data_IF_145357845799
#
_entry.id   IF_145357845799
#
_cell.length_a   1.000
_cell.length_b   1.000
_cell.length_c   1.000
_cell.angle_alpha   90.00
_cell.angle_beta   90.00
_cell.angle_gamma   90.00
#
_symmetry.space_group_name_H-M   'P 1'
#
loop_
_entity.id
_entity.type
_entity.pdbx_description
1 polymer ?
#
# COMPACT_ATOMS: atom_id res chain seq x y z
N UNK A 1 8.17 2.85 -17.80
CA UNK A 1 7.18 2.92 -19.28
C UNK A 1 7.58 4.21 -20.39
N UNK A 2 7.64 3.75 -21.35
CA UNK A 2 7.48 4.75 -22.33
C UNK A 2 5.97 4.55 -23.13
N UNK A 3 5.40 5.76 -23.08
CA UNK A 3 3.74 5.77 -24.15
C UNK A 3 4.08 6.65 -25.48
N UNK A 4 3.79 6.09 -26.20
CA UNK A 4 3.68 7.55 -27.35
C UNK A 4 3.29 6.75 -28.66
N UNK A 5 2.37 7.06 -29.40
CA UNK A 5 2.32 8.96 -29.44
C UNK A 5 0.77 9.57 -28.93
N UNK A 6 0.77 10.87 -28.39
CA UNK A 6 -0.86 11.12 -28.01
C UNK A 6 -0.43 12.25 -28.55
N UNK A 7 -1.50 12.63 -28.97
CA UNK A 7 -2.04 14.07 -29.53
C UNK A 7 -1.35 15.50 -28.26
N UNK A 8 -1.08 16.42 -29.04
CA UNK A 8 -0.83 17.67 -27.81
C UNK A 8 -0.83 17.78 -26.46
N UNK A 9 -0.59 17.61 -25.67
CA UNK A 9 -1.20 18.28 -24.11
C UNK A 9 -1.94 16.82 -23.75
N UNK A 10 -2.46 15.87 -23.94
CA UNK A 10 -2.90 14.26 -23.59
C UNK A 10 -1.71 13.85 -22.65
N UNK A 11 -0.49 14.10 -23.14
CA UNK A 11 0.81 13.04 -22.31
C UNK A 11 0.92 13.59 -20.46
N UNK A 12 0.21 15.25 -20.55
CA UNK A 12 0.39 15.46 -19.49
C UNK A 12 -1.00 15.29 -18.45
N UNK A 13 -2.16 15.42 -19.62
CA UNK A 13 -3.01 14.92 -18.85
C UNK A 13 -3.32 13.48 -17.98
N UNK A 14 -2.86 12.75 -18.92
CA UNK A 14 -2.75 10.90 -18.89
C UNK A 14 -2.02 10.89 -17.74
N UNK A 15 -0.46 11.44 -17.43
CA UNK A 15 0.47 11.20 -16.75
C UNK A 15 0.20 11.69 -15.93
N UNK A 16 -0.50 12.73 -15.30
CA UNK A 16 -1.06 13.25 -14.05
C UNK A 16 -2.16 12.53 -13.22
N UNK A 17 -2.99 11.85 -14.49
CA UNK A 17 -4.04 11.40 -13.56
C UNK A 17 -3.35 9.93 -13.59
N UNK A 18 -2.67 9.30 -14.08
CA UNK A 18 -2.19 8.33 -13.56
C UNK A 18 -1.23 8.31 -12.45
N UNK A 19 -0.54 9.38 -12.36
CA UNK A 19 0.07 9.41 -11.18
C UNK A 19 -0.79 9.25 -10.00
N UNK A 20 -1.92 10.29 -10.14
CA UNK A 20 -2.81 10.57 -8.66
C UNK A 20 -3.32 8.95 -8.34
N UNK A 21 -4.10 8.38 -9.68
CA UNK A 21 -4.78 6.96 -8.99
C UNK A 21 -3.51 6.00 -8.23
N UNK A 22 -2.19 5.57 -8.86
CA UNK A 22 -1.64 4.65 -8.79
C UNK A 22 -0.86 5.17 -7.33
N UNK A 23 -0.73 6.74 -6.89
CA UNK A 23 -0.13 6.91 -5.21
C UNK A 23 -1.65 6.87 -4.28
N UNK A 24 -3.08 6.99 -5.05
CA UNK A 24 -3.70 7.02 -3.78
C UNK A 24 -4.81 6.09 -3.67
N UNK A 25 -4.93 4.76 -4.68
CA UNK A 25 -6.13 4.15 -5.78
C UNK A 25 -5.63 2.56 -5.90
N UNK A 26 -4.51 2.24 -5.41
CA UNK A 26 -3.91 1.12 -5.77
C UNK A 26 -4.23 0.19 -4.14
N UNK A 27 -5.01 -1.03 -4.12
CA UNK A 27 -4.90 -1.29 -3.10
C UNK A 27 -3.44 -2.34 -2.33
N UNK A 28 -3.24 -2.35 -1.53
CA UNK A 28 -2.63 -3.25 -0.29
C UNK A 28 -2.63 -3.43 1.48
N UNK A 29 -2.16 -4.77 1.41
CA UNK A 29 -2.16 -4.68 2.79
C UNK A 29 -1.15 -4.38 3.45
N UNK A 30 -1.54 -4.15 4.69
CA UNK A 30 -0.85 -3.21 6.13
C UNK A 30 -1.57 -3.48 7.27
N UNK A 31 -0.83 -3.39 8.00
CA UNK A 31 -1.01 -3.62 9.99
C UNK A 31 -2.10 -2.38 10.22
N UNK A 32 -2.42 -3.09 10.81
CA UNK A 32 -4.02 -1.75 11.00
C UNK A 32 -4.19 -2.02 12.67
N UNK A 33 -3.39 -2.68 13.38
CA UNK A 33 -3.80 -2.95 14.94
C UNK A 33 -2.59 -3.96 15.14
N UNK A 34 -2.13 -3.69 16.44
CA UNK A 34 -0.91 -4.77 17.21
C UNK A 34 -1.56 -4.83 18.60
N UNK A 35 -0.91 -6.25 19.13
CA UNK A 35 -1.23 -6.42 20.15
C UNK A 35 -0.06 -7.28 20.67
N UNK A 36 0.85 -6.51 21.70
CA UNK A 36 1.86 -6.96 22.69
C UNK A 36 1.76 -6.96 23.98
N UNK A 37 2.02 -8.22 24.60
CA UNK A 37 1.85 -8.56 25.84
C UNK A 37 2.60 -8.13 26.93
N UNK A 38 1.79 -7.36 27.73
CA UNK A 38 2.15 -6.53 28.89
C UNK A 38 2.11 -5.15 28.46
N UNK A 39 1.18 -4.86 27.52
CA UNK A 39 1.41 -3.30 26.56
C UNK A 39 -0.08 -2.96 26.80
N UNK A 40 -0.13 -1.48 26.86
CA UNK A 40 -2.14 -1.37 27.04
C UNK A 40 -2.31 -0.15 26.23
N UNK A 41 -0.82 0.48 25.83
CA UNK A 41 -0.97 1.76 24.56
C UNK A 41 0.44 2.00 24.10
N UNK A 42 0.30 2.46 23.17
CA UNK A 42 1.42 2.44 22.45
C UNK A 42 2.90 3.69 22.92
N UNK A 43 2.15 3.93 23.80
CA UNK A 43 3.72 5.18 24.53
C UNK A 43 3.72 4.08 26.24
N UNK A 44 3.72 2.83 25.60
CA UNK A 44 4.46 2.07 26.91
C UNK A 44 5.87 1.37 26.91
N UNK A 45 6.98 1.37 27.70
CA UNK A 45 8.36 0.76 27.27
C UNK A 45 7.82 -0.66 27.43
N UNK A 46 8.35 -1.16 26.75
CA UNK A 46 8.63 -2.53 26.85
C UNK A 46 10.13 -3.32 27.38
N UNK A 47 9.58 -4.32 28.41
CA UNK A 47 10.42 -5.08 29.59
C UNK A 47 11.68 -5.97 28.54
N UNK A 48 12.78 -5.51 29.10
CA UNK A 48 13.45 -6.33 28.06
C UNK A 48 13.89 -5.84 26.34
N UNK A 49 13.05 -5.13 26.13
CA UNK A 49 13.26 -4.36 24.47
C UNK A 49 14.35 -3.03 24.40
N UNK A 50 14.59 -2.80 23.95
CA UNK A 50 15.53 -1.59 23.74
C UNK A 50 14.72 -0.29 23.22
N UNK A 51 13.90 -0.43 21.99
CA UNK A 51 13.09 -0.02 21.66
C UNK A 51 12.00 0.38 22.21
N UNK A 52 10.92 1.51 22.17
CA UNK A 52 9.62 1.69 22.70
C UNK A 52 8.79 0.80 21.92
N UNK A 53 7.45 1.29 22.43
CA UNK A 53 6.42 0.54 21.45
C UNK A 53 6.05 1.29 20.18
N UNK A 54 6.38 2.27 20.38
CA UNK A 54 6.08 3.86 19.30
C UNK A 54 7.08 3.50 18.52
N UNK A 55 8.57 3.15 18.51
CA UNK A 55 9.65 2.77 17.49
C UNK A 55 9.27 1.48 17.07
N UNK A 56 8.42 0.11 17.83
CA UNK A 56 8.05 -1.01 17.02
C UNK A 56 7.27 -0.88 16.30
N UNK A 57 6.28 -0.11 16.71
CA UNK A 57 4.90 0.31 15.52
C UNK A 57 5.42 1.10 14.24
N UNK A 58 6.60 2.25 14.36
CA UNK A 58 6.86 2.59 13.18
C UNK A 58 7.82 1.56 12.29
N UNK A 59 8.60 0.86 13.05
CA UNK A 59 9.31 -0.13 12.27
C UNK A 59 8.46 -1.14 11.72
N UNK A 60 7.25 -1.54 12.32
CA UNK A 60 6.20 -2.63 11.93
C UNK A 60 5.28 -1.85 10.62
N UNK A 61 5.84 -0.25 10.37
CA UNK A 61 5.40 -0.07 9.53
C UNK A 61 5.55 -0.03 7.93
N UNK A 62 6.87 -0.14 8.37
CA UNK A 62 8.08 -0.23 6.94
C UNK A 62 7.81 -1.75 6.40
N UNK A 63 7.48 -2.49 7.19
CA UNK A 63 7.29 -4.06 6.44
C UNK A 63 6.29 -4.31 5.37
N UNK A 64 6.93 -4.43 4.24
CA UNK A 64 6.01 -4.81 3.15
C UNK A 64 5.72 -5.83 3.19
N UNK A 65 3.60 -6.11 3.17
CA UNK A 65 3.24 -7.27 2.91
C UNK A 65 1.76 -7.46 1.67
N UNK A 66 2.12 -8.91 1.43
CA UNK A 66 1.11 -9.32 0.03
C UNK A 66 0.57 -9.98 0.90
N UNK A 67 -0.91 -10.03 0.97
CA UNK A 67 -1.88 -10.82 1.33
C UNK A 67 -2.95 -11.30 -0.09
N UNK A 68 -2.87 -12.55 0.29
CA UNK A 68 -3.83 -13.70 -0.58
C UNK A 68 -5.05 -13.70 -0.54
N UNK A 69 -5.74 -14.40 0.90
CA UNK A 69 -6.71 -13.88 0.77
C UNK A 69 -7.56 -13.06 1.33
N UNK A 70 -8.78 -13.14 1.29
CA UNK A 70 -9.66 -12.08 1.56
C UNK A 70 -9.56 -11.56 3.39
N UNK A 71 -10.41 -11.03 3.51
CA UNK A 71 -10.42 -10.65 5.11
C UNK A 71 -9.56 -10.20 5.74
N UNK A 72 -9.68 -9.84 7.48
CA UNK A 72 -8.72 -9.72 8.54
C UNK A 72 -7.83 -10.56 8.26
N UNK A 73 -6.43 -10.52 8.59
CA UNK A 73 -5.93 -12.09 8.64
C UNK A 73 -4.71 -11.44 10.21
N UNK A 74 -4.03 -12.79 10.85
CA UNK A 74 -3.22 -11.89 12.17
C UNK A 74 -2.19 -12.76 12.35
N UNK A 75 -0.84 -11.89 12.64
CA UNK A 75 0.87 -12.49 12.22
C UNK A 75 0.79 -12.70 13.73
N UNK A 76 1.31 -13.64 14.09
CA UNK A 76 1.81 -14.23 15.51
C UNK A 76 3.54 -13.97 15.49
N UNK A 77 4.06 -12.88 16.28
CA UNK A 77 5.81 -13.05 16.91
C UNK A 77 5.73 -13.19 17.90
N UNK A 78 6.73 -14.57 17.93
CA UNK A 78 7.26 -14.69 19.80
C UNK A 78 9.19 -14.67 19.50
N UNK A 79 9.64 -14.05 20.12
CA UNK A 79 10.78 -14.42 20.10
C UNK A 79 12.03 -14.24 21.25
N UNK A 80 12.26 -14.86 22.16
CA UNK A 80 13.21 -14.45 23.26
C UNK A 80 14.29 -14.79 23.25
N UNK A 81 15.29 -14.18 24.06
CA UNK A 81 16.59 -13.90 24.34
C UNK A 81 17.48 -13.18 23.91
N UNK A 82 18.84 -12.29 23.36
CA UNK A 82 19.49 -11.45 23.49
C UNK A 82 19.46 -11.49 21.72
N UNK A 83 18.91 -10.45 21.16
CA UNK A 83 18.89 -10.52 19.87
C UNK A 83 18.26 -9.36 18.50
N UNK A 84 18.30 -9.47 17.79
CA UNK A 84 17.39 -8.66 16.63
C UNK A 84 16.35 -9.29 16.49
N UNK A 85 14.94 -8.79 16.25
CA UNK A 85 14.36 -8.85 15.56
C UNK A 85 13.72 -8.80 14.45
N UNK A 86 13.27 -9.58 13.53
CA UNK A 86 13.45 -9.21 12.31
C UNK A 86 11.96 -9.64 11.94
N UNK A 87 11.68 -8.85 10.55
CA UNK A 87 10.03 -9.76 9.88
C UNK A 87 10.44 -11.21 9.28
N UNK A 88 11.49 -11.79 9.51
CA UNK A 88 11.54 -13.25 9.02
C UNK A 88 11.07 -14.36 10.84
N UNK A 89 10.94 -13.40 11.73
CA UNK A 89 10.26 -13.82 13.10
C UNK A 89 8.88 -14.22 12.98
N UNK A 90 7.75 -13.48 12.42
CA UNK A 90 7.17 -14.09 11.83
C UNK A 90 6.70 -15.67 11.91
N UNK A 91 5.54 -16.05 12.44
CA UNK A 91 5.29 -17.02 12.09
C UNK A 91 4.81 -17.08 10.28
N UNK A 92 4.97 -18.66 9.94
CA UNK A 92 4.64 -18.55 8.45
C UNK A 92 2.74 -18.89 8.38
N UNK A 93 2.08 -17.77 7.75
CA UNK A 93 1.25 -17.89 7.18
C UNK A 93 0.80 -18.55 5.43
N UNK A 94 -0.10 -19.10 5.39
CA UNK A 94 -0.17 -19.30 3.83
C UNK A 94 -0.40 -18.57 3.02
N UNK A 95 -1.27 -17.22 4.07
CA UNK A 95 -2.38 -16.58 2.75
C UNK A 95 -1.70 -15.18 3.14
N UNK A 96 -0.02 -15.32 3.44
CA UNK A 96 0.67 -14.01 4.64
C UNK A 96 1.81 -13.89 3.75
N UNK A 97 2.22 -12.92 3.00
CA UNK A 97 3.79 -13.01 2.24
C UNK A 97 4.65 -11.85 2.93
N UNK A 98 5.41 -12.22 3.79
CA UNK A 98 6.49 -11.02 4.37
C UNK A 98 7.64 -10.78 2.40
N UNK A 99 7.65 -9.60 2.22
CA UNK A 99 8.54 -9.31 1.24
C UNK A 99 9.79 -9.19 1.72
N UNK A 100 10.11 -8.24 2.72
CA UNK A 100 11.25 -8.03 2.97
C UNK A 100 11.57 -8.60 5.28
N UNK A 101 12.26 -9.76 4.31
CA UNK A 101 12.46 -10.97 6.16
C UNK A 101 13.58 -10.11 6.78
N UNK A 102 14.02 -9.05 6.26
CA UNK A 102 15.37 -8.64 6.75
C UNK A 102 15.25 -7.43 8.12
N UNK A 103 13.50 -6.83 7.23
CA UNK A 103 12.91 -5.35 8.12
C UNK A 103 13.29 -5.62 10.02
N UNK A 104 14.19 -4.61 9.94
CA UNK A 104 13.99 -4.85 11.73
C UNK A 104 13.19 -3.91 12.32
N UNK A 105 12.42 -4.81 13.41
CA UNK A 105 11.11 -4.82 14.72
C UNK A 105 11.81 -4.31 15.77
N UNK A 106 12.87 -4.70 16.37
CA UNK A 106 13.34 -4.21 17.72
C UNK A 106 14.74 -5.11 18.06
N UNK A 107 15.31 -4.55 19.41
CA UNK A 107 16.12 -5.34 19.65
C UNK A 107 16.24 -5.99 20.99
N UNK A 108 15.90 -7.59 21.41
CA UNK A 108 15.85 -8.11 22.20
C UNK A 108 17.09 -7.94 23.45
N UNK A 109 17.33 -7.97 25.04
CA UNK A 109 18.23 -7.88 25.44
C UNK A 109 18.07 -9.53 26.58
N UNK A 110 19.00 -9.40 27.23
CA UNK A 110 19.39 -11.36 27.32
C UNK A 110 18.19 -11.67 28.09
N UNK A 111 17.63 -11.16 29.08
CA UNK A 111 15.96 -11.45 29.11
C UNK A 111 15.02 -10.91 28.56
N UNK A 112 15.22 -10.26 27.35
CA UNK A 112 13.96 -10.07 26.93
C UNK A 112 13.24 -11.32 25.87
N UNK A 113 12.06 -10.98 26.12
CA UNK A 113 10.76 -11.47 25.25
C UNK A 113 10.00 -10.21 24.66
N UNK A 114 9.61 -10.48 23.14
CA UNK A 114 8.53 -9.88 22.69
C UNK A 114 7.27 -11.20 22.17
N UNK A 115 6.01 -10.80 22.08
CA UNK A 115 5.09 -11.30 21.82
C UNK A 115 4.48 -10.58 20.77
N UNK A 116 3.93 -10.48 20.01
CA UNK A 116 3.35 -9.57 18.91
C UNK A 116 2.34 -10.49 18.30
N UNK A 117 1.47 -9.59 18.22
CA UNK A 117 0.29 -10.20 17.31
C UNK A 117 0.03 -8.93 16.02
N UNK A 118 0.21 -9.00 14.88
CA UNK A 118 -0.02 -7.50 14.10
C UNK A 118 -1.24 -8.04 13.17
N UNK A 119 -2.56 -7.59 12.89
CA UNK A 119 -3.46 -7.77 12.23
C UNK A 119 -3.24 -6.60 11.06
N UNK A 120 -3.68 -7.71 10.41
CA UNK A 120 -3.38 -6.57 8.69
C UNK A 120 -4.92 -6.59 7.95
N UNK A 121 -4.81 -5.74 7.22
CA UNK A 121 -5.62 -5.97 6.55
C UNK A 121 -5.52 -5.01 4.98
N UNK A 122 -6.58 -5.51 3.94
CA UNK A 122 -6.22 -5.09 2.66
C UNK A 122 -7.28 -3.75 2.48
N UNK A 123 -6.52 -2.25 2.08
CA UNK A 123 -7.26 -1.41 2.08
C UNK A 123 -6.04 -0.39 0.48
N UNK A 124 -7.03 1.02 0.68
CA UNK A 124 -6.46 2.23 -0.27
C UNK A 124 -5.39 3.57 0.52
N UNK A 125 -4.79 4.01 -0.04
CA UNK A 125 -3.62 4.60 0.32
C UNK A 125 -3.41 5.25 2.05
N UNK A 126 -3.98 5.71 2.55
CA UNK A 126 -3.82 5.94 4.31
C UNK A 126 -4.78 6.14 4.98
N UNK A 127 -4.72 5.13 5.71
CA UNK A 127 -6.06 5.46 6.77
C UNK A 127 -5.06 5.48 8.59
N UNK A 128 -6.45 6.72 9.11
CA UNK A 128 -5.54 6.74 10.50
C UNK A 128 -6.22 6.09 11.41
N UNK A 129 -5.83 5.65 12.45
CA UNK A 129 -5.73 4.46 13.77
C UNK A 129 -7.62 4.72 14.14
N UNK A 130 -8.55 6.04 14.32
CA UNK A 130 -9.55 5.42 14.10
C UNK A 130 -10.27 4.96 13.55
N UNK A 131 -9.61 4.58 12.30
CA UNK A 131 -10.59 3.99 11.20
C UNK A 131 -10.39 2.78 10.65
N UNK A 132 -8.97 2.07 11.58
CA UNK A 132 -8.59 0.70 11.97
C UNK A 132 -9.22 0.19 13.03
N UNK A 133 -9.87 0.90 14.49
CA UNK A 133 -10.55 0.50 15.61
C UNK A 133 -11.76 0.03 15.06
N UNK A 134 -11.70 -1.45 14.50
CA UNK A 134 -13.30 -2.09 14.20
C UNK A 134 -13.77 -2.44 15.08
N UNK A 135 -15.12 -2.68 15.47
CA UNK A 135 -16.16 -3.24 16.58
C UNK A 135 -15.73 -4.77 16.73
N UNK A 136 -15.09 -5.16 15.90
CA UNK A 136 -14.02 -6.52 16.38
C UNK A 136 -13.02 -6.86 16.13
N UNK A 137 -12.55 -5.71 16.49
CA UNK A 137 -11.26 -5.86 17.35
C UNK A 137 -10.85 -6.34 18.50
N UNK A 138 -10.78 -7.66 19.22
CA UNK A 138 -10.32 -7.83 20.49
C UNK A 138 -10.00 -7.20 21.00
N UNK A 139 -10.14 -7.05 22.39
CA UNK A 139 -9.61 -6.38 23.50
C UNK A 139 -8.22 -6.71 23.24
N UNK A 140 -7.46 -5.39 23.88
CA UNK A 140 -5.99 -5.32 24.02
C UNK A 140 -5.41 -5.04 22.88
N UNK A 141 -5.67 -4.88 22.08
CA UNK A 141 -5.11 -4.56 20.52
C UNK A 141 -5.19 -3.31 20.31
N UNK A 142 -4.25 -2.48 19.72
CA UNK A 142 -3.72 -0.94 20.00
C UNK A 142 -3.88 -0.59 18.40
N UNK A 143 -5.62 -0.36 17.92
CA UNK A 143 -5.17 0.29 16.26
C UNK A 143 -4.12 1.62 16.30
N UNK A 144 -3.61 1.51 14.70
CA UNK A 144 -2.58 2.00 14.08
C UNK A 144 -3.06 2.70 13.12
N UNK A 145 -2.62 4.16 12.57
CA UNK A 145 -2.27 4.28 11.29
C UNK A 145 -1.71 3.79 10.01
N UNK A 146 -2.21 3.23 9.09
CA UNK A 146 -1.76 2.53 8.39
C UNK A 146 -1.52 2.60 6.43
N UNK A 147 -0.21 3.00 6.06
CA UNK A 147 0.05 2.99 4.82
C UNK A 147 -0.36 1.92 3.68
N UNK A 148 -1.76 1.76 3.29
CA UNK A 148 -2.17 0.64 2.34
C UNK A 148 -1.39 1.00 0.79
N UNK A 149 -1.04 2.26 0.46
CA UNK A 149 -0.80 1.86 -1.14
C UNK A 149 0.80 1.22 -0.93
N UNK A 150 1.07 0.32 -2.13
CA UNK A 150 1.92 -0.55 -2.46
C UNK A 150 2.86 0.67 -3.27
N UNK A 151 2.53 1.41 -4.01
CA UNK A 151 2.99 2.19 -4.78
C UNK A 151 3.91 3.40 -3.87
N UNK A 152 5.06 4.10 -4.05
CA UNK A 152 6.16 4.30 -3.01
C UNK A 152 6.37 5.59 -3.72
N UNK A 153 6.56 5.81 -4.77
CA UNK A 153 6.90 7.27 -5.64
C UNK A 153 6.29 7.00 -7.06
N UNK A 154 5.88 7.72 -7.65
CA UNK A 154 5.43 8.04 -9.13
C UNK A 154 6.28 9.71 -9.76
N UNK A 155 7.27 9.50 -10.77
CA UNK A 155 7.45 10.48 -11.22
C UNK A 155 6.93 10.30 -12.83
N UNK A 156 6.65 11.40 -13.91
CA UNK A 156 6.27 11.24 -15.13
C UNK A 156 7.30 13.08 -15.82
N UNK A 157 7.07 12.83 -17.05
CA UNK A 157 7.71 13.64 -17.84
C UNK A 157 7.07 13.74 -19.28
N UNK A 158 7.14 14.27 -19.94
CA UNK A 158 6.13 14.30 -21.33
C UNK A 158 7.52 15.07 -22.30
N UNK A 159 7.91 14.33 -23.15
CA UNK A 159 8.94 15.06 -24.41
C UNK A 159 7.90 15.24 -25.58
N UNK A 160 8.61 15.98 -26.60
CA UNK A 160 7.63 15.93 -27.88
C UNK A 160 8.09 14.71 -28.62
N UNK A 161 6.91 14.44 -29.42
CA UNK A 161 7.23 13.17 -30.03
C UNK A 161 7.13 13.30 -31.64
N UNK A 162 7.47 12.60 -32.18
CA UNK A 162 7.75 12.87 -34.38
C UNK A 162 7.30 11.45 -34.64
N UNK A 163 6.01 11.51 -35.18
CA UNK A 163 5.29 10.50 -36.28
C UNK A 163 5.51 10.78 -37.48
N UNK A 164 5.96 10.41 -38.48
CA UNK A 164 6.53 10.94 -39.91
C UNK A 164 7.19 12.13 -39.58
N UNK A 165 6.25 13.00 -40.74
CA UNK A 165 6.73 14.37 -40.75
C UNK A 165 6.18 15.43 -39.49
N UNK A 166 4.93 14.60 -38.51
CA UNK A 166 4.52 15.23 -37.89
C UNK A 166 5.08 15.69 -36.37
N UNK A 167 5.53 16.85 -35.93
CA UNK A 167 6.47 16.87 -34.99
C UNK A 167 5.54 17.26 -33.69
N UNK A 168 3.97 16.93 -33.55
CA UNK A 168 2.82 17.55 -33.01
C UNK A 168 2.34 16.99 -32.15
N UNK A 169 3.13 15.84 -31.06
CA UNK A 169 2.98 14.54 -30.74
C UNK A 169 3.40 14.80 -29.42
N UNK A 170 2.93 14.24 -28.44
CA UNK A 170 3.68 14.11 -26.82
C UNK A 170 4.42 12.53 -26.97
N UNK A 171 5.05 12.56 -26.02
CA UNK A 171 5.99 11.02 -25.66
C UNK A 171 5.89 11.40 -24.08
N UNK A 172 4.98 10.37 -23.31
CA UNK A 172 4.75 10.39 -21.62
C UNK A 172 6.09 9.57 -21.05
N UNK A 173 6.50 9.94 -20.64
CA UNK A 173 7.82 8.97 -19.82
C UNK A 173 6.97 8.68 -18.41
N UNK A 174 6.65 7.03 -17.87
CA UNK A 174 6.01 7.27 -16.32
C UNK A 174 6.79 6.62 -15.34
N UNK A 175 7.73 6.96 -14.49
CA UNK A 175 8.61 6.48 -13.99
C UNK A 175 7.29 5.48 -12.39
N UNK A 176 7.40 4.95 -12.01
CA UNK A 176 6.79 3.94 -10.73
C UNK A 176 7.60 3.47 -9.89
N UNK A 177 8.10 3.32 -8.70
CA UNK A 177 8.55 2.51 -7.66
C UNK A 177 7.04 1.90 -6.74
N UNK A 178 7.55 0.86 -6.90
CA UNK A 178 6.37 0.01 -5.33
C UNK A 178 7.46 -0.72 -4.24
N UNK A 179 6.83 -1.10 -3.56
CA UNK A 179 7.05 -1.56 -1.87
C UNK A 179 7.46 -3.73 -2.73
N UNK A 180 7.38 -3.49 -4.03
CA UNK A 180 6.91 -5.01 -4.01
C UNK A 180 5.91 -6.12 -3.95
N UNK A 181 4.84 -5.78 -3.75
CA UNK A 181 3.61 -5.81 -3.28
C UNK A 181 2.85 -6.80 -4.61
N UNK A 182 2.80 -5.79 -5.61
CA UNK A 182 2.57 -5.18 -6.65
C UNK A 182 3.84 -4.89 -8.03
N UNK A 183 3.74 -5.22 -8.75
CA UNK A 183 4.83 -4.91 -9.91
C UNK A 183 4.11 -3.85 -10.68
N UNK A 184 5.40 -2.62 -11.08
CA UNK A 184 5.24 -1.68 -11.28
C UNK A 184 4.40 -1.57 -12.61
N UNK A 185 4.16 -3.04 -13.33
CA UNK A 185 3.63 -3.09 -14.35
C UNK A 185 1.89 -3.03 -13.86
N UNK A 186 1.74 -4.33 -13.79
CA UNK A 186 0.55 -4.59 -12.45
C UNK A 186 0.19 -3.39 -12.02
N UNK A 187 0.53 -2.25 -11.45
CA UNK A 187 0.11 -1.56 -10.70
C UNK A 187 -0.36 -0.23 -12.13
N UNK A 188 0.69 -0.05 -12.83
CA UNK A 188 -0.27 1.04 -13.86
C UNK A 188 -1.29 0.33 -14.59
N UNK A 189 -1.44 -0.97 -15.20
CA UNK A 189 -2.54 -1.73 -15.80
C UNK A 189 -3.92 -1.70 -14.83
N UNK A 190 -4.02 -1.91 -13.29
CA UNK A 190 -4.84 -1.51 -12.37
C UNK A 190 -5.55 -0.36 -12.37
N UNK A 191 -4.15 1.19 -12.77
CA UNK A 191 -4.27 2.26 -12.35
C UNK A 191 -5.19 2.65 -13.82
N UNK A 192 -4.96 2.31 -15.03
CA UNK A 192 -5.18 2.79 -16.29
C UNK A 192 -6.80 2.36 -16.05
N UNK A 193 -7.27 0.68 -16.02
CA UNK A 193 -8.39 0.17 -15.18
C UNK A 193 -9.73 0.66 -14.69
N UNK A 194 -9.12 1.29 -13.59
CA UNK A 194 -9.84 1.96 -12.33
C UNK A 194 -10.01 3.51 -13.18
N UNK A 195 -8.78 4.28 -14.04
CA UNK A 195 -9.87 5.29 -14.40
C UNK A 195 -10.39 5.09 -15.53
N UNK A 196 -10.25 3.91 -16.48
CA UNK A 196 -11.49 4.17 -17.87
C UNK A 196 -12.71 3.56 -17.11
N UNK A 197 -12.95 2.53 -16.37
CA UNK A 197 -14.40 2.65 -15.93
C UNK A 197 -14.79 3.46 -14.65
N UNK A 198 -14.46 4.81 -14.43
CA UNK A 198 -14.87 6.25 -14.00
C UNK A 198 -14.90 7.09 -15.06
N UNK A 199 -14.12 7.13 -16.52
CA UNK A 199 -14.35 7.93 -17.46
C UNK A 199 -15.43 6.77 -18.21
N UNK A 200 -15.89 6.08 -17.84
CA UNK A 200 -17.25 5.57 -18.70
C UNK A 200 -18.74 5.93 -18.49
N UNK A 201 -18.57 6.52 -16.97
CA UNK A 201 -19.76 7.17 -16.91
C UNK A 201 -20.38 8.47 -17.77
N UNK A 202 -19.38 9.15 -18.53
CA UNK A 202 -19.44 10.20 -18.82
C UNK A 202 -19.76 9.73 -20.09
N UNK A 203 -18.90 8.57 -21.07
CA UNK A 203 -19.48 7.63 -21.92
C UNK A 203 -21.49 7.46 -22.19
N UNK A 204 -21.41 7.13 -21.14
CA UNK A 204 -23.15 6.77 -21.11
C UNK A 204 -24.32 7.93 -21.45
N UNK A 205 -23.73 9.23 -21.44
CA UNK A 205 -24.76 10.36 -21.60
C UNK A 205 -25.27 10.28 -23.55
N UNK A 206 -24.13 10.05 -24.33
CA UNK A 206 -24.79 9.90 -26.26
C UNK A 206 -26.11 8.87 -26.16
N UNK A 207 -25.82 7.86 -25.53
CA UNK A 207 -26.51 6.80 -26.10
C UNK A 207 -28.30 7.41 -25.35
N UNK A 208 -28.22 8.22 -24.14
CA UNK A 208 -29.70 8.68 -23.51
C UNK A 208 -30.09 9.66 -24.35
N UNK A 209 -29.14 10.33 -25.18
CA UNK A 209 -29.66 11.76 -25.86
C UNK A 209 -30.69 10.83 -27.28
N UNK A 210 -29.55 9.86 -28.12
CA UNK A 210 -30.71 9.14 -29.38
C UNK A 210 -31.63 8.43 -28.94
N UNK A 211 -32.03 7.68 -27.52
CA UNK A 211 -33.43 7.34 -27.47
C UNK A 211 -34.36 8.27 -27.33
N UNK A 212 -34.04 9.74 -26.94
CA UNK A 212 -35.23 10.82 -26.06
C UNK A 212 -35.75 11.27 -27.74
N UNK A 213 -34.89 11.08 -29.31
CA UNK A 213 -34.97 12.33 -30.10
C UNK A 213 -35.91 10.80 -30.91
N UNK A 214 -35.74 9.53 -30.47
CA UNK A 214 -36.63 8.46 -31.63
C UNK A 214 -38.34 8.30 -30.84
N UNK A 215 -38.43 8.83 -29.63
CA UNK A 215 -39.44 8.86 -29.34
C UNK A 215 -40.58 10.20 -28.82
#
# INVERSE_FOLDING_TARGET
>A
FTAQPFERGFGTTIGNALRRVLLSSIEGAAITAVRVEGVLHEFSSLQGVVEDMTDVVLNLKQVPFKLHGEGPKTLYLEKSGPGVVTAADFEDDPDIEVLDTDAHIATLSKEGTLKLEARLKRGRGYQVADRNADSDLPLGYIPIDSIHSPVRRVNYHVEGARVGQMTDYDKLILEVWTNGAVSPQEAISLAAELLGDHLRIFSAFETRAEEREEA
#
